data_IF_753151290428
#
_entry.id   IF_753151290428
#
_cell.length_a   1.000
_cell.length_b   1.000
_cell.length_c   1.000
_cell.angle_alpha   90.00
_cell.angle_beta   90.00
_cell.angle_gamma   90.00
#
_symmetry.space_group_name_H-M   'P 1'
#
loop_
_entity.id
_entity.type
_entity.pdbx_description
1 polymer ?
#
# COMPACT_ATOMS: atom_id res chain seq x y z
N UNK A 1 19.53 -13.26 15.55
CA UNK A 1 20.71 -12.98 14.45
C UNK A 1 20.48 -11.88 14.10
N UNK A 2 21.60 -10.57 14.35
CA UNK A 2 21.51 -9.48 13.75
C UNK A 2 21.23 -8.93 12.60
N UNK A 3 20.11 -7.92 12.02
CA UNK A 3 20.59 -6.78 11.08
C UNK A 3 21.44 -6.14 11.19
N UNK A 4 22.35 -5.83 10.13
CA UNK A 4 23.01 -4.78 10.36
C UNK A 4 22.53 -3.26 9.31
N UNK A 5 22.40 -2.70 10.65
CA UNK A 5 21.49 -1.02 9.93
C UNK A 5 22.18 -0.21 9.36
N UNK A 6 22.25 0.66 8.51
CA UNK A 6 23.09 1.46 8.06
C UNK A 6 22.27 2.84 8.37
N UNK A 7 22.70 3.56 8.95
CA UNK A 7 21.76 4.95 9.34
C UNK A 7 22.41 5.96 8.52
N UNK A 8 21.27 6.78 8.05
CA UNK A 8 21.59 7.90 6.96
C UNK A 8 20.49 9.05 8.03
N UNK A 9 21.20 10.31 8.07
CA UNK A 9 20.06 11.25 8.89
C UNK A 9 20.63 12.32 7.72
N UNK A 10 19.25 12.96 7.24
CA UNK A 10 19.21 14.24 6.47
C UNK A 10 19.04 15.37 7.06
N UNK A 11 19.12 15.33 8.26
CA UNK A 11 18.89 16.72 9.42
C UNK A 11 19.35 16.42 10.88
N UNK A 12 19.13 17.08 11.46
CA UNK A 12 18.61 16.75 12.66
C UNK A 12 17.99 16.05 13.11
N UNK A 13 17.99 15.01 13.87
CA UNK A 13 17.20 13.92 14.24
C UNK A 13 17.83 13.88 16.17
N UNK A 14 16.91 13.61 17.30
CA UNK A 14 17.21 13.29 18.29
C UNK A 14 17.72 12.20 18.46
N UNK A 15 19.48 11.89 19.41
CA UNK A 15 20.02 10.66 19.70
C UNK A 15 18.60 10.01 20.32
N UNK A 16 17.96 10.12 21.28
CA UNK A 16 17.18 9.05 22.16
C UNK A 16 16.11 8.77 21.03
N UNK A 17 15.26 9.41 19.83
CA UNK A 17 14.13 8.98 19.23
C UNK A 17 15.40 8.19 18.38
N UNK A 18 16.23 8.37 17.65
CA UNK A 18 17.02 7.42 16.95
C UNK A 18 17.24 6.45 17.05
N UNK A 19 17.92 6.05 18.51
CA UNK A 19 18.29 4.88 19.57
C UNK A 19 16.78 4.21 19.94
N UNK A 20 16.10 4.73 19.80
CA UNK A 20 14.13 4.24 19.83
C UNK A 20 13.95 3.07 18.66
N UNK A 21 14.15 4.37 17.45
CA UNK A 21 13.91 3.79 15.97
C UNK A 21 14.53 2.15 15.86
N UNK A 22 16.08 3.01 16.37
CA UNK A 22 16.75 1.04 16.16
C UNK A 22 16.31 0.13 16.71
N UNK A 23 16.30 0.08 18.32
CA UNK A 23 16.11 -0.78 19.20
C UNK A 23 14.40 -1.86 18.71
N UNK A 24 13.63 -0.96 18.27
CA UNK A 24 12.51 -1.38 17.56
C UNK A 24 12.91 -1.79 16.57
N UNK A 25 13.64 -1.58 15.86
CA UNK A 25 13.62 -2.24 14.43
C UNK A 25 14.32 -3.45 14.34
N UNK A 26 15.51 -3.68 15.60
CA UNK A 26 16.18 -4.68 15.91
C UNK A 26 15.38 -5.59 16.99
N UNK A 27 14.55 -5.03 17.31
CA UNK A 27 14.09 -6.05 18.24
C UNK A 27 12.49 -6.91 17.47
N UNK A 28 12.14 -6.66 16.44
CA UNK A 28 11.30 -6.57 15.47
C UNK A 28 11.86 -7.56 14.63
N UNK A 29 13.07 -7.50 14.27
CA UNK A 29 13.84 -8.72 13.45
C UNK A 29 13.88 -9.70 14.32
N UNK A 30 14.38 -10.17 15.31
CA UNK A 30 14.69 -11.21 16.51
C UNK A 30 13.47 -11.85 16.74
N UNK A 31 12.34 -10.94 16.79
CA UNK A 31 10.64 -11.64 16.79
C UNK A 31 10.17 -12.05 15.72
N UNK A 32 10.27 -11.58 14.89
CA UNK A 32 9.80 -12.04 13.51
C UNK A 32 10.70 -13.54 13.03
N UNK A 33 12.01 -13.53 13.44
CA UNK A 33 12.77 -14.89 13.20
C UNK A 33 13.09 -14.75 11.65
N UNK A 34 14.45 -14.60 11.92
CA UNK A 34 15.02 -14.85 9.63
C UNK A 34 16.26 -15.57 9.53
N UNK A 35 16.57 -16.51 8.89
CA UNK A 35 17.12 -17.34 8.79
C UNK A 35 18.82 -17.01 8.07
N UNK A 36 18.42 -15.80 7.11
CA UNK A 36 20.04 -15.16 6.61
C UNK A 36 20.29 -13.48 7.01
N UNK A 37 21.27 -13.00 7.34
CA UNK A 37 21.87 -11.81 7.77
C UNK A 37 20.94 -10.88 7.00
N UNK A 38 20.43 -9.89 7.23
CA UNK A 38 20.06 -8.66 6.07
C UNK A 38 20.85 -7.36 6.49
N UNK A 39 21.19 -6.63 5.59
CA UNK A 39 21.81 -5.27 5.45
C UNK A 39 20.85 -4.85 5.37
N UNK A 40 20.23 -3.26 6.34
CA UNK A 40 19.15 -2.41 6.23
C UNK A 40 19.65 -1.04 5.95
N UNK A 41 19.26 -0.47 5.02
CA UNK A 41 19.60 0.79 4.65
C UNK A 41 18.34 1.85 6.06
N UNK A 42 18.47 2.82 6.62
CA UNK A 42 17.57 3.85 7.67
C UNK A 42 18.03 5.37 7.27
N UNK A 43 17.11 5.76 6.64
CA UNK A 43 16.95 7.07 6.18
C UNK A 43 15.90 7.76 6.87
N UNK A 44 16.93 8.72 7.96
CA UNK A 44 15.20 9.78 8.72
C UNK A 44 15.73 10.84 7.97
N UNK A 45 14.90 11.37 7.38
CA UNK A 45 14.43 12.97 7.27
C UNK A 45 13.80 13.90 8.20
N UNK A 46 14.04 14.77 8.97
CA UNK A 46 13.12 15.59 9.65
C UNK A 46 11.92 15.55 9.73
N UNK A 47 11.27 15.76 8.08
CA UNK A 47 10.59 16.77 7.52
C UNK A 47 10.29 15.83 6.55
N UNK A 48 8.89 15.89 6.06
CA UNK A 48 8.12 15.64 4.87
C UNK A 48 8.32 15.96 3.84
N UNK A 49 8.58 17.25 3.58
CA UNK A 49 8.89 17.47 2.00
C UNK A 49 10.23 17.67 1.69
N UNK A 50 11.19 17.14 2.78
CA UNK A 50 12.88 16.78 2.39
C UNK A 50 12.43 15.61 1.86
N UNK A 51 11.77 14.76 2.48
CA UNK A 51 11.79 13.41 2.12
C UNK A 51 11.12 12.83 0.62
N UNK A 52 9.98 13.68 0.51
CA UNK A 52 9.10 13.78 -0.61
C UNK A 52 9.91 14.31 -1.90
N UNK A 53 10.87 15.61 -1.94
CA UNK A 53 11.82 15.18 -2.86
C UNK A 53 12.78 14.67 -2.97
N UNK A 54 13.79 13.89 -1.74
CA UNK A 54 14.46 13.33 -1.84
C UNK A 54 13.96 12.31 -3.17
N UNK A 55 12.67 11.62 -2.77
CA UNK A 55 12.07 10.19 -3.25
C UNK A 55 11.75 10.41 -4.37
N UNK A 56 10.83 11.87 -4.93
CA UNK A 56 10.72 12.04 -6.85
C UNK A 56 12.56 12.21 -7.38
N UNK A 57 13.35 12.84 -7.15
CA UNK A 57 14.42 12.78 -7.62
C UNK A 57 14.76 11.06 -7.64
N UNK A 58 14.99 10.39 -6.69
CA UNK A 58 15.30 8.64 -6.54
C UNK A 58 14.56 7.91 -7.60
N UNK A 59 13.39 8.52 -7.81
CA UNK A 59 12.19 8.23 -8.36
C UNK A 59 12.49 8.18 -10.20
N UNK A 60 12.27 9.27 -10.56
CA UNK A 60 12.88 9.84 -11.68
C UNK A 60 14.57 8.93 -12.09
N UNK A 61 15.56 9.63 -11.20
CA UNK A 61 16.64 8.83 -11.82
C UNK A 61 16.85 7.10 -12.17
N UNK A 62 16.09 6.86 -11.74
CA UNK A 62 15.62 5.01 -11.60
C UNK A 62 14.27 4.56 -12.54
N UNK A 63 13.87 5.91 -13.33
CA UNK A 63 12.94 5.46 -14.53
C UNK A 63 11.60 4.87 -13.89
N UNK A 64 11.63 5.16 -12.74
CA UNK A 64 9.86 4.51 -12.26
C UNK A 64 8.71 4.84 -12.50
N UNK A 65 7.74 4.21 -13.19
CA UNK A 65 7.01 4.98 -14.31
C UNK A 65 5.28 4.96 -13.51
N UNK A 66 5.43 4.42 -12.20
CA UNK A 66 4.27 3.93 -11.67
C UNK A 66 4.14 5.80 -11.00
N UNK A 67 2.60 5.87 -10.86
CA UNK A 67 2.07 7.47 -10.65
C UNK A 67 2.69 7.36 -8.78
N UNK A 68 2.41 8.59 -8.49
CA UNK A 68 3.04 8.87 -6.76
C UNK A 68 1.35 8.00 -6.03
N UNK A 69 1.39 6.94 -6.00
CA UNK A 69 0.49 6.79 -4.75
C UNK A 69 1.08 6.22 -3.23
N UNK A 70 1.30 7.39 -2.22
CA UNK A 70 1.52 7.29 -1.39
C UNK A 70 2.17 8.60 -0.39
N UNK A 71 1.83 9.57 -0.70
CA UNK A 71 1.70 10.29 0.45
C UNK A 71 1.47 10.65 1.64
N UNK A 72 0.77 9.89 1.75
CA UNK A 72 0.18 9.56 3.43
C UNK A 72 1.18 8.63 4.38
N UNK A 73 2.13 7.68 3.37
CA UNK A 73 3.37 6.73 4.44
C UNK A 73 3.87 7.35 5.39
N UNK A 74 4.07 7.35 6.73
CA UNK A 74 5.01 7.80 7.66
C UNK A 74 6.50 7.53 7.40
N UNK A 75 6.27 6.28 7.32
CA UNK A 75 7.30 5.09 6.99
C UNK A 75 7.22 4.48 5.25
N UNK A 76 8.57 4.50 4.43
CA UNK A 76 8.01 3.89 3.61
C UNK A 76 9.53 2.56 3.17
N UNK A 77 9.19 1.36 2.82
CA UNK A 77 10.25 1.17 2.33
C UNK A 77 10.24 0.60 0.90
N UNK A 78 11.56 0.78 0.26
CA UNK A 78 11.74 0.31 -1.08
C UNK A 78 13.28 -0.89 -0.94
N UNK A 79 13.54 -1.69 -2.50
CA UNK A 79 14.71 -2.53 -2.20
C UNK A 79 15.27 -2.08 -3.47
N UNK A 80 14.80 -1.09 -4.20
CA UNK A 80 15.49 -1.01 -5.79
C UNK A 80 17.09 -0.35 -6.39
N UNK A 81 17.69 -0.23 -5.19
CA UNK A 81 19.36 -0.63 -4.99
C UNK A 81 19.84 -1.72 -4.52
N UNK A 82 19.64 -2.78 -4.60
CA UNK A 82 19.82 -4.01 -3.95
C UNK A 82 19.92 -4.22 -2.92
N UNK A 83 19.70 -3.57 -1.89
CA UNK A 83 19.51 -3.30 0.06
C UNK A 83 18.06 -3.63 0.31
N UNK A 84 17.21 -3.68 1.14
CA UNK A 84 16.18 -2.79 1.89
C UNK A 84 16.47 -1.81 2.28
N UNK A 85 15.28 -0.54 2.04
CA UNK A 85 15.88 0.79 2.34
C UNK A 85 14.32 1.09 3.12
N UNK A 86 14.35 1.39 4.79
CA UNK A 86 13.14 1.86 5.53
C UNK A 86 13.64 3.34 5.28
N UNK A 87 13.04 4.51 4.65
CA UNK A 87 12.64 6.18 5.17
C UNK A 87 11.51 6.08 5.70
N UNK A 88 12.11 6.90 6.87
CA UNK A 88 10.92 7.86 7.95
C UNK A 88 10.96 9.27 7.71
N UNK A 89 9.78 9.48 7.87
CA UNK A 89 9.53 10.99 7.91
C UNK A 89 9.11 11.15 9.33
N UNK A 90 10.01 12.05 10.22
CA UNK A 90 10.10 12.12 11.91
C UNK A 90 8.82 13.16 12.01
N UNK A 91 8.82 14.23 11.40
CA UNK A 91 7.60 14.93 11.40
C UNK A 91 6.04 13.97 11.29
N UNK A 92 6.11 13.20 10.52
CA UNK A 92 4.54 12.61 10.36
C UNK A 92 4.62 11.23 11.50
N UNK A 93 6.45 10.68 11.88
CA UNK A 93 5.99 10.16 13.04
C UNK A 93 5.88 10.40 14.47
N UNK A 94 6.25 12.27 14.82
CA UNK A 94 5.95 12.57 16.08
C UNK A 94 4.16 13.12 16.12
N UNK A 95 3.83 13.32 14.85
CA UNK A 95 2.40 13.47 14.63
C UNK A 95 1.54 12.34 14.72
N UNK A 96 1.62 11.49 14.89
CA UNK A 96 1.03 10.24 15.40
C UNK A 96 1.53 9.30 16.92
N UNK A 97 0.32 8.36 17.63
CA UNK A 97 -0.20 8.09 18.45
C UNK A 97 1.32 6.88 18.90
N UNK A 98 1.79 6.83 19.63
CA UNK A 98 3.05 6.11 19.77
C UNK A 98 2.81 4.41 19.34
N UNK A 99 1.28 4.01 19.58
CA UNK A 99 1.21 2.78 19.22
C UNK A 99 1.23 2.16 18.07
N UNK A 100 0.62 3.76 17.18
CA UNK A 100 0.80 3.96 15.92
C UNK A 100 2.17 3.87 14.71
N UNK A 101 3.05 4.71 15.81
CA UNK A 101 4.34 4.67 15.41
C UNK A 101 5.29 3.40 15.33
N UNK A 102 4.91 2.89 16.46
CA UNK A 102 5.25 1.13 16.30
C UNK A 102 4.87 0.32 15.19
N UNK A 103 3.35 0.20 14.84
CA UNK A 103 2.75 -0.47 13.96
C UNK A 103 3.48 -0.03 12.77
N UNK A 104 3.60 1.12 12.23
CA UNK A 104 3.94 1.46 10.91
C UNK A 104 5.76 1.40 10.79
N UNK A 105 6.85 1.56 11.92
CA UNK A 105 8.17 0.69 11.44
C UNK A 105 7.83 -0.55 11.82
N UNK A 106 7.00 -1.02 12.50
CA UNK A 106 7.33 -2.79 11.98
C UNK A 106 6.70 -3.22 11.02
N UNK A 107 5.81 -2.22 10.51
CA UNK A 107 5.26 -2.47 9.13
C UNK A 107 6.31 -2.47 7.87
N UNK A 108 7.23 -1.18 7.81
CA UNK A 108 8.70 -1.71 7.32
C UNK A 108 9.16 -2.19 7.38
N UNK A 109 9.54 -3.20 8.46
CA UNK A 109 10.58 -4.45 8.90
C UNK A 109 10.05 -5.28 8.05
N UNK A 110 8.45 -5.84 8.30
CA UNK A 110 7.81 -6.71 7.91
C UNK A 110 7.56 -6.27 5.97
N UNK A 111 8.27 -5.27 5.40
CA UNK A 111 8.35 -5.33 3.89
C UNK A 111 9.43 -5.47 3.45
N UNK A 112 10.63 -5.30 4.36
CA UNK A 112 12.23 -5.83 4.26
C UNK A 112 12.35 -7.24 4.66
N UNK A 113 11.70 -7.87 5.56
CA UNK A 113 11.71 -9.42 5.48
C UNK A 113 11.13 -10.24 4.88
N UNK A 114 9.83 -9.71 3.53
CA UNK A 114 9.28 -10.36 2.63
C UNK A 114 9.45 -9.98 1.10
N UNK A 115 9.34 -9.00 1.52
CA UNK A 115 9.94 -7.88 0.10
C UNK A 115 11.05 -7.10 -0.09
N UNK A 116 12.08 -7.24 0.74
CA UNK A 116 13.65 -6.70 0.54
C UNK A 116 14.55 -7.05 -0.77
N UNK A 117 14.04 -7.44 -1.56
CA UNK A 117 14.85 -8.07 -2.62
C UNK A 117 14.33 -7.06 -4.12
N UNK A 118 15.20 -6.68 -4.90
CA UNK A 118 14.84 -5.54 -6.09
C UNK A 118 14.05 -6.67 -7.08
N UNK A 119 14.08 -7.75 -7.09
CA UNK A 119 12.75 -8.90 -7.64
C UNK A 119 11.49 -8.99 -7.52
N UNK A 120 11.09 -8.23 -6.32
CA UNK A 120 9.43 -7.76 -5.64
C UNK A 120 9.45 -6.61 -6.73
N UNK A 121 10.14 -5.98 -7.56
CA UNK A 121 9.71 -4.68 -8.19
C UNK A 121 9.90 -5.54 -9.80
N UNK A 122 10.10 -6.37 -10.52
CA UNK A 122 9.65 -7.24 -11.32
C UNK A 122 8.74 -7.83 -11.70
N UNK A 123 7.48 -7.05 -12.04
CA UNK A 123 6.10 -7.50 -12.03
C UNK A 123 6.20 -7.32 -13.62
N UNK A 124 5.28 -8.38 -13.88
CA UNK A 124 4.86 -8.40 -15.64
C UNK A 124 3.73 -8.50 -15.98
N UNK A 125 3.03 -7.66 -16.78
CA UNK A 125 1.68 -7.65 -16.68
C UNK A 125 0.80 -8.63 -16.71
N UNK A 126 -0.13 -9.32 -16.18
CA UNK A 126 -1.19 -10.42 -16.39
C UNK A 126 -1.41 -10.42 -17.73
N UNK A 127 -1.58 -11.92 -18.83
CA UNK A 127 -2.53 -11.92 -19.84
C UNK A 127 -3.98 -11.05 -19.92
N UNK A 128 -4.74 -11.15 -18.25
CA UNK A 128 -6.15 -11.11 -17.98
C UNK A 128 -6.13 -9.39 -18.47
N UNK A 129 -5.13 -8.86 -17.40
CA UNK A 129 -4.93 -7.40 -18.03
C UNK A 129 -4.68 -7.01 -18.83
N UNK A 130 -3.75 -7.73 -20.05
CA UNK A 130 -3.33 -7.18 -20.96
C UNK A 130 -4.79 -7.58 -22.07
N UNK A 131 -5.42 -8.26 -22.03
CA UNK A 131 -6.60 -8.14 -22.44
C UNK A 131 -7.58 -7.46 -22.50
N UNK A 132 -8.15 -7.03 -20.64
CA UNK A 132 -8.97 -5.58 -20.36
C UNK A 132 -8.47 -4.57 -21.43
N UNK A 133 -6.64 -4.29 -21.53
CA UNK A 133 -6.25 -2.90 -22.04
C UNK A 133 -7.21 -3.09 -23.11
N UNK A 134 -6.35 -4.24 -24.09
CA UNK A 134 -7.11 -3.90 -25.78
C UNK A 134 -8.46 -3.79 -25.97
N UNK A 135 -9.61 -4.87 -24.86
CA UNK A 135 -10.85 -4.27 -24.88
C UNK A 135 -11.22 -3.16 -24.76
N UNK A 136 -10.86 -2.21 -23.81
CA UNK A 136 -11.20 -0.84 -23.82
C UNK A 136 -10.19 0.10 -24.25
N UNK A 137 -8.94 -0.51 -24.62
CA UNK A 137 -8.23 0.86 -25.43
C UNK A 137 -7.64 1.59 -24.26
N UNK A 138 -7.20 0.67 -23.45
CA UNK A 138 -6.71 1.46 -21.97
C UNK A 138 -4.92 1.90 -22.51
N UNK A 139 -4.72 3.14 -22.25
CA UNK A 139 -2.84 3.06 -21.97
C UNK A 139 -2.31 2.34 -20.86
N UNK A 140 -0.88 1.75 -21.49
CA UNK A 140 0.07 1.21 -21.19
C UNK A 140 0.33 1.91 -19.44
N UNK A 141 0.12 3.19 -19.21
CA UNK A 141 0.42 3.77 -18.12
C UNK A 141 -0.73 3.09 -17.00
N UNK A 142 -1.48 3.53 -17.91
CA UNK A 142 -2.88 2.76 -16.49
C UNK A 142 -2.67 1.37 -16.50
N UNK A 143 -2.37 0.49 -17.33
CA UNK A 143 -2.11 -0.75 -16.50
C UNK A 143 -0.86 -1.32 -15.37
N UNK A 144 0.14 -0.38 -15.98
CA UNK A 144 0.82 -0.21 -15.11
C UNK A 144 0.34 0.11 -13.50
N UNK A 145 -0.45 1.10 -13.89
CA UNK A 145 -0.91 1.34 -12.39
C UNK A 145 -1.55 0.81 -11.58
N UNK A 146 -2.04 0.03 -12.57
CA UNK A 146 -3.19 -1.20 -12.09
C UNK A 146 -2.52 -2.27 -11.64
N UNK A 147 -1.17 -2.49 -11.81
CA UNK A 147 -0.30 -4.09 -11.43
C UNK A 147 0.44 -3.29 -10.15
N UNK A 148 0.76 -1.87 -10.41
CA UNK A 148 1.30 -0.88 -9.49
C UNK A 148 0.36 -1.25 -7.65
N UNK A 149 -0.70 -0.90 -7.68
CA UNK A 149 -1.63 -0.73 -6.86
C UNK A 149 -2.12 -1.82 -6.59
N UNK A 150 -2.23 -3.26 -7.03
CA UNK A 150 -2.26 -4.49 -6.87
C UNK A 150 -1.04 -5.42 -6.06
N UNK A 151 -0.08 -4.95 -6.78
CA UNK A 151 1.39 -5.53 -5.83
C UNK A 151 1.65 -5.05 -4.84
N UNK A 152 1.47 -3.28 -4.55
CA UNK A 152 1.44 -2.87 -3.31
C UNK A 152 0.09 -3.35 -2.19
N UNK A 153 -1.11 -3.78 -2.55
CA UNK A 153 -2.43 -4.21 -1.96
C UNK A 153 -2.23 -5.84 -1.63
N UNK A 154 -1.58 -6.47 -2.22
CA UNK A 154 -0.84 -7.93 -1.32
C UNK A 154 0.16 -8.19 -0.72
N UNK A 155 1.04 -7.18 -1.15
CA UNK A 155 2.39 -7.56 -0.29
C UNK A 155 1.98 -6.61 1.14
N UNK A 156 1.56 -5.33 1.68
CA UNK A 156 0.88 -5.21 2.42
C UNK A 156 0.08 -6.24 3.41
N UNK A 157 -0.89 -7.33 2.57
CA UNK A 157 -1.87 -7.86 3.48
C UNK A 157 -0.83 -9.00 3.70
N UNK A 158 0.32 -9.30 2.89
CA UNK A 158 1.22 -10.14 3.11
C UNK A 158 2.19 -10.13 4.88
N UNK A 159 2.67 -8.55 4.52
CA UNK A 159 3.09 -8.40 5.84
C UNK A 159 2.16 -8.14 6.88
N UNK A 160 0.76 -7.86 6.92
CA UNK A 160 0.09 -7.30 8.10
C UNK A 160 0.06 -8.81 9.02
N UNK A 161 -0.29 -9.65 7.53
CA UNK A 161 -0.37 -11.57 7.61
C UNK A 161 0.61 -11.63 8.86
N UNK A 162 2.22 -11.52 7.99
CA UNK A 162 3.45 -11.96 9.31
C UNK A 162 3.35 -11.74 10.39
N UNK A 163 3.02 -10.01 10.81
CA UNK A 163 3.25 -9.67 11.57
C UNK A 163 2.08 -9.77 12.90
N UNK A 164 1.03 -10.31 12.34
CA UNK A 164 0.32 -10.80 13.14
C UNK A 164 0.49 -12.48 13.51
N UNK A 165 0.78 -12.85 12.72
CA UNK A 165 1.49 -14.06 13.16
C UNK A 165 2.28 -14.30 13.92
N UNK A 166 3.49 -13.41 14.38
CA UNK A 166 4.22 -13.09 15.27
C UNK A 166 3.77 -12.34 16.72
N UNK A 167 2.40 -12.38 16.72
CA UNK A 167 2.00 -11.66 17.54
C UNK A 167 2.00 -10.17 17.83
N UNK A 168 2.26 -9.33 16.87
CA UNK A 168 2.40 -7.85 16.93
C UNK A 168 0.74 -7.40 16.40
N UNK A 169 -0.30 -7.67 17.63
CA UNK A 169 -1.52 -7.50 17.04
C UNK A 169 -2.16 -5.92 17.15
N UNK A 170 -1.97 -6.01 18.44
CA UNK A 170 -2.01 -4.43 18.84
C UNK A 170 -1.15 -3.09 18.70
N UNK A 171 -0.18 -3.29 18.03
CA UNK A 171 0.56 -1.99 17.23
C UNK A 171 -0.14 -1.91 15.50
N UNK A 172 -0.09 -3.35 15.17
CA UNK A 172 -0.69 -3.32 13.86
C UNK A 172 -2.39 -2.98 13.54
N UNK A 173 -3.09 -3.62 14.45
CA UNK A 173 -4.71 -2.72 14.93
C UNK A 173 -4.57 -1.23 15.13
N UNK A 174 -3.70 -0.87 15.66
CA UNK A 174 -3.63 1.00 15.71
C UNK A 174 -2.62 1.59 14.40
N UNK A 175 -1.98 1.23 13.67
CA UNK A 175 -1.43 1.41 12.55
C UNK A 175 -3.01 1.43 11.18
N UNK A 176 -3.48 0.16 11.10
CA UNK A 176 -4.47 -0.11 10.22
C UNK A 176 -5.25 1.03 10.79
N UNK A 177 -6.13 1.12 11.57
CA UNK A 177 -6.88 2.06 12.07
C UNK A 177 -6.64 3.36 11.81
N UNK A 178 -5.66 3.96 11.64
CA UNK A 178 -5.02 5.02 11.83
C UNK A 178 -5.32 5.49 10.22
N UNK A 179 -4.79 3.72 9.39
CA UNK A 179 -4.76 4.59 7.81
C UNK A 179 -5.80 4.28 7.03
N UNK A 180 -7.35 3.80 8.19
CA UNK A 180 -8.50 3.92 7.81
C UNK A 180 -9.28 5.10 7.73
N UNK A 181 -8.60 5.79 8.68
CA UNK A 181 -9.19 6.99 8.87
C UNK A 181 -8.99 8.27 7.62
N UNK A 182 -10.56 8.80 7.13
CA UNK A 182 -10.05 9.39 5.74
C UNK A 182 -9.77 10.79 5.68
N UNK A 183 -8.85 11.20 5.03
CA UNK A 183 -8.42 12.78 5.30
C UNK A 183 -9.59 13.40 4.08
N UNK A 184 -9.28 15.31 4.27
CA UNK A 184 -10.13 15.48 3.37
C UNK A 184 -8.81 15.50 1.97
N UNK A 185 -8.22 15.24 1.85
CA UNK A 185 -7.33 15.33 0.65
C UNK A 185 -7.87 13.62 -0.13
N UNK A 186 -8.61 12.89 0.84
CA UNK A 186 -9.01 11.47 0.34
C UNK A 186 -10.11 11.45 -0.46
N UNK A 187 -11.14 12.87 0.12
CA UNK A 187 -12.06 13.14 -0.50
C UNK A 187 -12.21 13.79 -1.66
N UNK A 188 -10.90 14.94 -1.91
CA UNK A 188 -11.03 15.86 -3.23
C UNK A 188 -10.55 14.69 -3.88
N UNK A 189 -9.49 13.40 -3.23
CA UNK A 189 -9.14 12.40 -5.23
C UNK A 189 -10.09 11.86 -5.31
N UNK A 190 -10.71 11.63 -4.54
CA UNK A 190 -12.16 10.72 -4.53
C UNK A 190 -12.98 11.84 -5.84
N UNK A 191 -13.14 13.09 -5.40
CA UNK A 191 -14.31 13.70 -6.17
C UNK A 191 -13.55 13.92 -7.66
N UNK A 192 -12.02 13.93 -7.89
CA UNK A 192 -11.67 14.13 -9.59
C UNK A 192 -11.88 12.55 -9.77
N UNK A 193 -11.10 11.67 -9.24
CA UNK A 193 -11.41 10.31 -10.06
C UNK A 193 -12.83 9.99 -10.47
N UNK A 194 -13.81 10.27 -9.34
CA UNK A 194 -15.29 10.10 -10.14
C UNK A 194 -15.53 10.66 -11.10
N UNK A 195 -14.92 11.39 -11.71
CA UNK A 195 -14.76 12.14 -12.78
C UNK A 195 -14.84 11.47 -14.01
N UNK A 196 -14.03 10.33 -14.04
CA UNK A 196 -14.08 9.34 -15.17
C UNK A 196 -13.70 7.44 -15.08
N UNK A 197 -14.41 6.83 -15.95
CA UNK A 197 -13.94 5.15 -15.24
C UNK A 197 -12.89 4.84 -14.59
N UNK A 198 -11.80 5.37 -15.41
CA UNK A 198 -10.33 5.16 -15.01
C UNK A 198 -10.12 5.35 -13.96
N UNK A 199 -10.41 6.76 -13.50
CA UNK A 199 -10.29 7.50 -11.72
C UNK A 199 -10.51 6.85 -11.27
N UNK A 200 -11.97 6.13 -11.65
CA UNK A 200 -12.67 5.93 -9.98
C UNK A 200 -12.53 4.21 -10.09
N UNK A 201 -11.74 3.75 -11.27
CA UNK A 201 -10.98 2.39 -10.68
C UNK A 201 -9.92 2.14 -10.03
N UNK A 202 -9.12 3.20 -10.07
CA UNK A 202 -7.50 3.81 -9.51
C UNK A 202 -8.48 3.53 -8.29
N UNK A 203 -8.90 4.59 -7.81
CA UNK A 203 -8.97 4.81 -6.42
C UNK A 203 -9.79 4.38 -5.91
N UNK A 204 -10.90 3.36 -6.46
CA UNK A 204 -11.48 1.60 -5.54
C UNK A 204 -10.23 1.09 -5.59
N UNK A 205 -9.40 0.61 -6.31
CA UNK A 205 -8.53 0.11 -6.11
C UNK A 205 -7.17 0.31 -4.91
N UNK A 206 -6.86 1.71 -4.80
CA UNK A 206 -5.87 2.17 -4.15
C UNK A 206 -6.89 1.68 -2.45
N UNK A 207 -7.98 1.47 -2.39
CA UNK A 207 -8.24 1.28 -0.71
C UNK A 207 -8.36 -0.55 -1.01
N UNK A 208 -7.80 -0.88 -2.05
CA UNK A 208 -7.79 -2.31 -1.92
C UNK A 208 -6.34 -2.35 -0.83
N UNK A 209 -5.76 -1.86 -1.13
CA UNK A 209 -4.29 -1.94 -0.09
C UNK A 209 -4.85 -1.65 1.46
N UNK A 210 -5.64 -0.70 1.67
CA UNK A 210 -6.26 -0.54 3.08
C UNK A 210 -7.66 -1.90 3.55
N UNK A 211 -7.87 -2.25 2.36
CA UNK A 211 -8.87 -3.61 2.90
C UNK A 211 -7.74 -4.56 3.60
N UNK A 212 -7.19 -4.76 2.34
CA UNK A 212 -5.48 -5.66 2.50
C UNK A 212 -4.83 -5.57 3.44
N UNK A 213 -4.60 -4.76 4.31
CA UNK A 213 -4.12 -4.42 5.23
C UNK A 213 -5.04 -5.15 6.42
N UNK A 214 -6.11 -4.49 6.54
CA UNK A 214 -7.34 -5.28 7.80
C UNK A 214 -7.83 -6.38 7.36
N UNK A 215 -7.62 -6.82 6.46
CA UNK A 215 -7.99 -8.78 6.49
C UNK A 215 -7.24 -9.65 7.18
N UNK A 216 -6.04 -9.61 7.18
CA UNK A 216 -5.38 -10.13 8.47
C UNK A 216 -6.05 -10.30 10.31
N UNK A 217 -6.34 -9.18 10.66
CA UNK A 217 -7.03 -8.17 11.43
C UNK A 217 -8.29 -8.31 11.87
N UNK A 218 -8.78 -8.65 10.52
CA UNK A 218 -10.57 -9.36 10.71
C UNK A 218 -11.14 -10.85 10.99
N UNK A 219 -9.89 -11.31 10.90
CA UNK A 219 -9.90 -12.79 11.13
C UNK A 219 -10.18 -12.67 12.79
N UNK A 220 -10.74 -14.08 13.45
CA UNK A 220 -11.02 -14.17 14.90
C UNK A 220 -10.22 -13.60 15.47
N UNK A 221 -9.92 -12.16 16.46
CA UNK A 221 -9.50 -12.08 16.95
C UNK A 221 -9.61 -10.82 18.06
N UNK A 222 -9.19 -9.83 18.61
CA UNK A 222 -9.68 -9.34 20.08
C UNK A 222 -10.21 -7.92 18.76
N UNK A 223 -9.59 -7.24 18.12
CA UNK A 223 -9.17 -5.95 17.14
C UNK A 223 -10.66 -6.51 16.10
N UNK A 224 -11.15 -7.60 16.10
CA UNK A 224 -12.16 -7.60 14.67
C UNK A 224 -13.25 -7.02 14.86
N UNK A 225 -13.97 -6.33 15.38
CA UNK A 225 -15.29 -5.60 15.61
C UNK A 225 -14.79 -4.17 15.48
N UNK A 226 -13.47 -3.87 16.23
CA UNK A 226 -12.92 -2.40 15.62
C UNK A 226 -12.32 -1.93 14.57
N UNK A 227 -11.53 -2.98 13.90
CA UNK A 227 -10.91 -2.51 12.60
C UNK A 227 -12.19 -2.74 11.41
N UNK A 228 -13.05 -4.12 12.01
CA UNK A 228 -14.16 -3.96 11.18
C UNK A 228 -15.31 -2.57 10.88
N UNK A 229 -15.40 -2.04 12.02
CA UNK A 229 -16.24 -0.48 11.85
C UNK A 229 -15.33 0.71 11.57
N UNK A 230 -13.95 0.73 12.09
CA UNK A 230 -13.10 1.73 10.74
C UNK A 230 -12.65 1.35 9.45
N UNK A 231 -12.82 0.50 8.89
CA UNK A 231 -12.55 -0.13 7.61
C UNK A 231 -14.31 0.23 6.87
N UNK A 232 -15.53 0.25 7.45
CA UNK A 232 -16.43 0.60 7.21
C UNK A 232 -16.68 2.17 6.88
N UNK A 233 -16.13 2.88 7.96
CA UNK A 233 -15.74 4.61 7.67
C UNK A 233 -15.33 4.94 6.54
N UNK A 234 -13.76 3.92 6.51
CA UNK A 234 -13.20 4.37 5.74
C UNK A 234 -13.35 4.35 4.30
N UNK A 235 -14.37 3.07 4.17
CA UNK A 235 -14.76 3.42 2.87
C UNK A 235 -16.49 4.11 2.16
N UNK A 236 -16.85 4.30 3.38
CA UNK A 236 -18.28 5.01 3.39
C UNK A 236 -18.29 5.78 2.39
N UNK A 237 -17.74 7.12 1.56
CA UNK A 237 -17.66 7.57 0.16
C UNK A 237 -17.68 6.99 -0.37
N UNK A 238 -16.80 5.74 -0.89
CA UNK A 238 -17.03 4.72 -1.87
C UNK A 238 -18.28 3.99 -2.42
N UNK A 239 -18.94 4.15 -3.59
CA UNK A 239 -19.91 3.47 -4.20
C UNK A 239 -20.38 2.28 -3.51
N UNK A 240 -22.03 2.42 -2.79
CA UNK A 240 -22.11 0.78 -2.43
C UNK A 240 -21.54 -0.87 -3.39
N UNK A 241 -21.97 -0.59 -4.43
CA UNK A 241 -21.44 -1.32 -5.31
C UNK A 241 -19.98 -1.77 -5.76
N UNK A 242 -19.46 -0.65 -5.85
CA UNK A 242 -17.15 -0.82 -5.89
C UNK A 242 -17.37 -1.41 -4.12
N UNK A 243 -17.76 -0.97 -3.12
CA UNK A 243 -17.62 -1.18 -1.84
C UNK A 243 -17.70 -2.88 -2.10
N UNK A 244 -18.85 -3.73 -2.09
CA UNK A 244 -19.16 -4.77 -2.09
C UNK A 244 -18.06 -6.02 -3.04
N UNK A 245 -17.59 -5.03 -4.00
CA UNK A 245 -17.09 -5.36 -5.58
C UNK A 245 -15.53 -5.30 -4.15
N UNK A 246 -14.85 -4.75 -3.74
CA UNK A 246 -14.23 -4.31 -2.92
C UNK A 246 -13.81 -5.53 -1.83
N UNK A 247 -14.52 -5.76 -0.94
CA UNK A 247 -14.60 -6.46 -0.02
C UNK A 247 -14.49 -7.75 -0.54
N UNK A 248 -15.40 -8.16 -1.46
CA UNK A 248 -15.44 -9.61 -2.21
C UNK A 248 -13.80 -10.04 -2.20
N UNK A 249 -13.08 -9.07 -3.33
CA UNK A 249 -11.52 -9.55 -3.57
C UNK A 249 -10.78 -8.90 -2.20
N UNK A 250 -10.62 -8.09 -1.92
CA UNK A 250 -9.73 -7.59 -0.63
C UNK A 250 -10.02 -8.58 0.82
N UNK A 251 -11.56 -9.01 1.34
CA UNK A 251 -11.72 -9.99 2.22
C UNK A 251 -11.61 -11.56 1.41
N UNK A 252 -12.44 -11.29 0.86
CA UNK A 252 -12.86 -13.13 -0.14
C UNK A 252 -11.23 -13.81 -0.38
N UNK A 253 -10.64 -12.50 -1.92
CA UNK A 253 -9.60 -13.27 -2.92
C UNK A 253 -8.62 -12.94 -1.43
N UNK A 254 -7.84 -12.32 -0.50
CA UNK A 254 -7.12 -11.83 0.42
C UNK A 254 -6.70 -13.21 0.90
N UNK A 255 -7.56 -13.62 1.51
CA UNK A 255 -7.60 -15.11 2.41
C UNK A 255 -7.06 -15.90 1.78
N UNK A 256 -7.49 -16.16 0.22
CA UNK A 256 -6.67 -17.20 -0.62
C UNK A 256 -5.46 -17.62 -0.96
N UNK A 257 -4.64 -16.53 -0.79
CA UNK A 257 -3.44 -16.39 -1.22
C UNK A 257 -2.53 -17.03 0.03
N UNK A 258 -1.37 -18.00 -1.11
CA UNK A 258 -0.46 -18.88 -0.69
C UNK A 258 0.66 -17.58 -0.34
N UNK A 259 1.81 -18.12 -0.16
CA UNK A 259 3.06 -17.44 0.09
C UNK A 259 3.96 -17.16 -1.23
N UNK A 260 3.72 -17.24 -2.11
CA UNK A 260 3.75 -16.34 -3.54
C UNK A 260 3.69 -15.37 -4.07
N UNK A 261 4.57 -14.54 -3.54
CA UNK A 261 3.69 -12.98 -3.76
C UNK A 261 3.52 -12.67 -5.33
N UNK A 262 4.65 -13.01 -6.55
CA UNK A 262 3.89 -13.10 -8.32
C UNK A 262 2.89 -13.55 -8.59
N UNK A 263 2.71 -14.90 -7.66
CA UNK A 263 1.21 -15.63 -8.18
C UNK A 263 0.14 -15.09 -7.13
N UNK A 264 0.53 -14.53 -6.21
CA UNK A 264 -1.15 -13.75 -5.44
C UNK A 264 -0.90 -12.37 -6.33
N UNK A 265 -0.19 -11.65 -6.52
CA UNK A 265 -0.76 -10.44 -7.23
C UNK A 265 -1.05 -11.35 -8.45
N UNK A 266 -0.73 -12.07 -9.05
CA UNK A 266 -1.66 -12.45 -11.04
C UNK A 266 -2.52 -12.78 -10.65
N UNK A 267 -2.95 -13.58 -8.97
CA UNK A 267 -4.65 -14.08 -8.76
C UNK A 267 -5.64 -13.05 -8.72
N UNK A 268 -4.81 -12.05 -7.39
CA UNK A 268 -5.58 -10.81 -7.17
C UNK A 268 -6.01 -9.72 -8.83
N UNK A 269 -5.36 -9.72 -9.65
CA UNK A 269 -5.58 -9.14 -10.97
C UNK A 269 -6.39 -9.94 -11.48
N UNK A 270 -6.39 -11.17 -11.90
CA UNK A 270 -7.68 -11.95 -12.46
C UNK A 270 -8.82 -11.63 -11.70
N UNK A 271 -8.80 -11.31 -10.80
CA UNK A 271 -10.03 -11.23 -9.50
C UNK A 271 -10.46 -9.77 -9.97
N UNK A 272 -9.68 -8.45 -9.89
CA UNK A 272 -10.21 -7.43 -10.24
C UNK A 272 -10.22 -7.04 -11.88
N UNK A 273 -10.27 -7.54 -12.64
CA UNK A 273 -10.43 -7.79 -13.78
C UNK A 273 -11.67 -8.02 -14.13
N UNK A 274 -12.29 -9.56 -13.31
CA UNK A 274 -13.30 -9.94 -13.45
C UNK A 274 -14.63 -9.17 -12.93
N UNK A 275 -14.24 -8.87 -11.42
CA UNK A 275 -15.34 -8.21 -10.65
C UNK A 275 -15.18 -6.54 -10.03
N UNK A 276 -14.06 -6.01 -10.57
CA UNK A 276 -13.98 -4.60 -10.47
C UNK A 276 -14.27 -3.99 -12.00
N UNK A 277 -13.01 -3.76 -12.33
CA UNK A 277 -12.12 -3.54 -13.96
C UNK A 277 -13.18 -3.60 -14.68
N UNK A 278 -13.57 -4.79 -15.17
CA UNK A 278 -14.45 -4.65 -16.54
C UNK A 278 -15.78 -3.89 -16.07
N UNK A 279 -16.17 -4.01 -15.04
CA UNK A 279 -17.88 -3.82 -14.50
C UNK A 279 -17.56 -2.26 -14.37
N UNK A 280 -16.74 -1.36 -14.12
CA UNK A 280 -16.58 -0.02 -13.82
C UNK A 280 -16.44 0.51 -15.39
N UNK A 281 -15.62 -0.12 -16.01
CA UNK A 281 -15.14 0.34 -17.47
C UNK A 281 -16.34 0.57 -18.29
N UNK A 282 -17.39 -0.76 -17.96
CA UNK A 282 -18.89 -1.16 -19.14
C UNK A 282 -19.80 -0.16 -18.19
N UNK A 283 -19.86 -0.54 -17.08
CA UNK A 283 -21.53 0.34 -16.23
C UNK A 283 -21.42 1.50 -15.56
N UNK A 284 -20.45 1.92 -15.40
CA UNK A 284 -20.03 3.26 -14.17
C UNK A 284 -20.27 4.27 -14.83
N UNK A 285 -20.97 5.15 -14.43
CA UNK A 285 -21.94 6.55 -15.17
C UNK A 285 -21.43 7.47 -14.05
N UNK A 286 -20.42 8.23 -14.78
CA UNK A 286 -19.63 9.21 -14.06
C UNK A 286 -20.45 10.12 -13.90
N UNK A 287 -20.99 10.93 -12.91
CA UNK A 287 -21.91 11.97 -12.44
C UNK A 287 -22.04 13.31 -13.24
N UNK A 288 -20.82 13.59 -14.08
CA UNK A 288 -20.70 14.41 -15.22
C UNK A 288 -20.54 13.50 -16.93
N UNK A 289 -20.71 13.15 -17.23
CA UNK A 289 -20.81 13.00 -18.79
C UNK A 289 -20.85 14.42 -19.79
N UNK A 290 -19.85 14.86 -20.01
CA UNK A 290 -19.55 16.08 -21.05
C UNK A 290 -20.68 15.40 -21.40
N UNK A 291 -21.70 16.29 -22.37
CA UNK A 291 -22.09 16.05 -23.55
C UNK A 291 -20.98 15.56 -24.54
N UNK A 292 -21.38 14.43 -25.33
CA UNK A 292 -20.56 13.55 -26.76
C UNK A 292 -20.40 14.51 -27.46
N UNK A 293 -19.25 15.51 -27.70
CA UNK A 293 -19.04 16.11 -28.89
C UNK A 293 -19.40 14.92 -29.89
N UNK A 294 -20.44 15.11 -30.43
CA UNK A 294 -21.25 14.55 -31.81
C UNK A 294 -22.00 15.81 -32.12
N UNK A 295 -22.16 15.77 -33.53
CA UNK A 295 -22.70 16.46 -34.21
C UNK A 295 -21.71 18.26 -34.25
N UNK A 296 -20.83 18.40 -34.70
CA UNK A 296 -20.67 19.37 -36.09
C UNK A 296 -19.99 18.75 -37.28
N UNK A 297 -20.61 18.29 -38.39
CA UNK A 297 -20.52 17.99 -39.70
C UNK A 297 -21.35 19.22 -40.09
#
# INVERSE_FOLDING_TARGET
>A
MKVSIEVRKFGSIDDEELEYIINLIQSSYEKIGRKKRLELDLYLFPNSCSAMNFMSKERAAFGIASAEFGDRFIATHDAWRGKPRIIIRMDALRGVQPLVRDGCIRHEVGHSVLHGSPDYYKFHIPSSLLSLGIEFGLSSEYLYNVLYLTSIAVKDYEVTRLLVSKGFLGDQAAYVSYLLEPTREDLKTYELARASKEGIALYALSYLKLIGCAAPLLKENKYKKEIWNKLQIGVAHIPKDLRERLFEIGLGGMYLLGENTFSNVNFIIDLLVKALLRYVLREYKPPFSAPSTQAFY
#
